data_IF_855109402689
#
_entry.id   IF_855109402689
#
_cell.length_a   1.000
_cell.length_b   1.000
_cell.length_c   1.000
_cell.angle_alpha   90.00
_cell.angle_beta   90.00
_cell.angle_gamma   90.00
#
_symmetry.space_group_name_H-M   'P 1'
#
loop_
_entity.id
_entity.type
_entity.pdbx_description
1 polymer ?
#
# COMPACT_ATOMS: atom_id res chain seq x y z
N UNK A 1 -13.12 19.22 5.95
CA UNK A 1 -11.50 18.94 5.99
C UNK A 1 -11.44 17.45 5.13
N UNK A 2 -10.49 17.41 4.42
CA UNK A 2 -10.71 16.30 3.43
C UNK A 2 -9.13 16.70 3.28
N UNK A 3 -8.73 15.42 2.78
CA UNK A 3 -7.35 15.16 2.25
C UNK A 3 -7.02 13.92 1.22
N UNK A 4 -7.15 14.54 0.01
CA UNK A 4 -7.28 13.59 -1.15
C UNK A 4 -5.84 13.20 -0.78
N UNK A 5 -5.68 11.55 -1.54
CA UNK A 5 -4.25 11.27 -1.79
C UNK A 5 -4.43 10.71 -3.09
N UNK A 6 -2.93 10.62 -3.68
CA UNK A 6 -3.09 10.20 -5.07
C UNK A 6 -2.72 8.53 -5.56
N UNK A 7 -2.33 7.99 -3.96
CA UNK A 7 -1.52 6.67 -4.15
C UNK A 7 -2.53 5.97 -3.14
N UNK A 8 -3.84 5.53 -3.93
CA UNK A 8 -4.76 4.32 -2.88
C UNK A 8 -4.50 3.21 -3.96
N UNK A 9 -5.58 2.63 -4.19
CA UNK A 9 -5.79 1.37 -5.52
C UNK A 9 -4.64 1.29 -6.94
N UNK A 10 -4.00 2.52 -6.91
CA UNK A 10 -3.44 2.42 -8.19
C UNK A 10 -2.28 1.92 -7.82
N UNK A 11 -2.00 1.77 -7.06
CA UNK A 11 -0.27 0.80 -6.28
C UNK A 11 -0.62 -0.18 -6.36
N UNK A 12 -1.55 -0.94 -5.62
CA UNK A 12 -2.04 -2.22 -6.16
C UNK A 12 -1.89 -2.72 -7.94
N UNK A 13 -2.41 -2.22 -8.76
CA UNK A 13 -2.20 -2.29 -9.83
C UNK A 13 -0.58 -2.21 -10.61
N UNK A 14 -0.40 -0.87 -9.88
CA UNK A 14 0.94 -0.94 -10.29
C UNK A 14 2.33 -2.01 -9.80
N UNK A 15 1.99 -2.43 -8.70
CA UNK A 15 2.42 -3.65 -8.07
C UNK A 15 2.16 -5.07 -8.66
N UNK A 16 0.79 -4.90 -9.67
CA UNK A 16 0.41 -6.61 -10.15
C UNK A 16 1.07 -5.94 -11.75
N UNK A 17 1.22 -5.23 -12.10
CA UNK A 17 2.00 -5.07 -13.40
C UNK A 17 3.26 -4.88 -14.15
N UNK A 18 3.81 -4.47 -12.44
CA UNK A 18 5.70 -4.25 -13.28
C UNK A 18 6.27 -5.06 -11.80
N UNK A 19 5.84 -5.80 -11.11
CA UNK A 19 6.49 -6.94 -10.44
C UNK A 19 5.77 -8.26 -9.93
N UNK A 20 4.46 -7.99 -10.35
CA UNK A 20 3.65 -9.09 -10.52
C UNK A 20 3.40 -10.30 -11.52
N UNK A 21 3.98 -10.23 -12.55
CA UNK A 21 4.24 -10.79 -13.54
C UNK A 21 4.06 -12.50 -13.38
N UNK A 22 4.84 -12.93 -12.46
CA UNK A 22 4.69 -14.37 -12.03
C UNK A 22 3.75 -15.01 -11.24
N UNK A 23 2.81 -14.21 -10.46
CA UNK A 23 1.55 -14.13 -9.92
C UNK A 23 0.68 -14.02 -11.06
N UNK A 24 0.79 -13.10 -12.44
CA UNK A 24 -0.21 -13.00 -13.06
C UNK A 24 -0.61 -14.40 -13.81
N UNK A 25 1.01 -14.90 -14.17
CA UNK A 25 1.27 -16.54 -14.82
C UNK A 25 0.10 -17.36 -13.86
N UNK A 26 0.43 -17.73 -12.77
CA UNK A 26 0.02 -18.66 -11.98
C UNK A 26 -1.72 -18.38 -12.04
N UNK A 27 -2.24 -17.03 -11.55
CA UNK A 27 -3.31 -16.63 -11.27
C UNK A 27 -4.01 -17.06 -12.97
N UNK A 28 -3.48 -16.71 -13.92
CA UNK A 28 -4.27 -17.60 -15.04
C UNK A 28 -4.08 -19.16 -15.35
N UNK A 29 -3.40 -19.50 -14.75
CA UNK A 29 -3.26 -21.40 -14.81
C UNK A 29 -4.44 -21.55 -13.64
N UNK A 30 -4.76 -20.55 -12.71
CA UNK A 30 -5.32 -21.50 -11.06
C UNK A 30 -6.84 -20.90 -12.39
N UNK A 31 -6.98 -19.78 -13.18
CA UNK A 31 -8.41 -19.27 -13.47
C UNK A 31 -8.75 -18.54 -11.85
N UNK A 32 -8.33 -17.47 -11.60
CA UNK A 32 -8.37 -16.93 -10.17
C UNK A 32 -8.10 -15.03 -10.71
N UNK A 33 -8.59 -14.45 -10.30
CA UNK A 33 -7.74 -12.51 -10.39
C UNK A 33 -6.49 -12.63 -9.48
N UNK A 34 -5.89 -12.04 -10.06
CA UNK A 34 -4.19 -11.48 -10.11
C UNK A 34 -3.95 -11.66 -8.84
N UNK A 35 -5.22 -10.17 -8.14
CA UNK A 35 -5.31 -9.38 -7.15
C UNK A 35 -5.55 -10.15 -5.86
N UNK A 36 -6.31 -11.31 -6.45
CA UNK A 36 -6.76 -12.49 -5.03
C UNK A 36 -5.65 -13.45 -4.72
N UNK A 37 -4.03 -13.21 -5.34
CA UNK A 37 -3.53 -13.63 -5.34
C UNK A 37 -2.22 -13.36 -5.01
N UNK A 38 -2.08 -12.09 -4.92
CA UNK A 38 -0.87 -10.89 -4.41
C UNK A 38 -2.31 -10.51 -2.75
N UNK A 39 -3.08 -10.95 -2.73
CA UNK A 39 -3.42 -10.51 -1.25
C UNK A 39 -3.25 -11.66 -0.82
N UNK A 40 -3.59 -13.16 -1.01
CA UNK A 40 -3.13 -14.36 -0.34
C UNK A 40 -1.52 -14.18 0.06
N UNK A 41 -0.75 -13.98 -0.97
CA UNK A 41 0.67 -13.54 -0.41
C UNK A 41 1.06 -12.65 0.28
N UNK A 42 0.35 -11.15 0.74
CA UNK A 42 0.71 -10.56 1.83
C UNK A 42 0.13 -11.26 3.15
N UNK A 43 -0.82 -12.02 3.02
CA UNK A 43 -1.62 -12.74 4.13
C UNK A 43 -0.72 -14.02 4.47
N UNK A 44 0.24 -14.17 3.99
CA UNK A 44 1.14 -15.57 4.84
C UNK A 44 2.65 -14.46 5.57
N UNK A 45 2.48 -13.24 5.22
CA UNK A 45 3.47 -12.35 6.10
C UNK A 45 3.10 -11.78 7.56
N UNK A 46 3.51 -11.75 8.63
CA UNK A 46 2.50 -10.80 9.85
C UNK A 46 2.62 -9.64 9.69
N UNK A 47 1.71 -8.89 10.42
CA UNK A 47 1.78 -7.43 9.67
C UNK A 47 2.89 -7.06 10.17
N UNK A 48 3.42 -5.99 9.28
CA UNK A 48 4.63 -5.18 9.93
C UNK A 48 5.64 -5.82 8.68
N UNK A 49 5.13 -6.59 7.77
CA UNK A 49 6.17 -7.22 6.78
C UNK A 49 7.28 -7.78 7.09
N UNK A 50 7.98 -7.99 8.60
CA UNK A 50 8.84 -8.47 9.53
C UNK A 50 10.14 -6.89 9.30
N UNK A 51 9.47 -5.84 9.25
CA UNK A 51 10.22 -4.44 9.26
C UNK A 51 10.52 -3.58 8.20
N UNK A 52 10.36 -4.32 6.45
CA UNK A 52 9.78 -4.02 5.66
C UNK A 52 9.17 -2.67 5.81
N UNK A 53 9.39 -1.56 5.23
CA UNK A 53 8.54 -0.31 4.96
C UNK A 53 8.35 0.32 3.64
N UNK A 54 6.49 0.43 3.31
CA UNK A 54 6.66 1.26 2.07
C UNK A 54 6.19 2.92 1.87
N UNK A 55 6.95 3.89 1.46
CA UNK A 55 6.47 5.20 1.78
C UNK A 55 5.65 5.26 0.38
N UNK A 56 4.39 5.19 -0.39
CA UNK A 56 3.21 5.22 -1.54
C UNK A 56 3.59 6.24 -2.44
N UNK A 57 4.59 6.99 -2.23
CA UNK A 57 4.17 8.20 -2.71
C UNK A 57 5.10 8.19 -4.82
N UNK A 58 4.68 7.29 -5.38
CA UNK A 58 5.06 7.23 -6.55
C UNK A 58 4.26 8.38 -7.41
N UNK A 59 3.27 8.80 -7.35
CA UNK A 59 2.91 10.18 -7.98
C UNK A 59 2.75 11.24 -7.03
N UNK A 60 4.31 11.43 -6.48
CA UNK A 60 3.99 12.57 -5.23
C UNK A 60 3.02 12.24 -4.06
N UNK A 61 2.79 13.35 -3.04
CA UNK A 61 1.66 13.04 -2.68
C UNK A 61 1.04 14.60 -2.11
N UNK A 62 -0.46 14.53 -1.87
CA UNK A 62 -1.24 15.53 -1.52
C UNK A 62 -1.01 15.50 -0.24
N UNK A 63 -2.20 15.08 0.49
CA UNK A 63 -2.27 15.00 2.15
C UNK A 63 -1.95 13.97 2.59
N UNK A 64 -1.02 14.48 3.53
CA UNK A 64 -1.24 15.34 4.47
C UNK A 64 0.13 16.34 4.02
N UNK A 65 1.16 15.68 3.07
CA UNK A 65 2.24 16.51 3.19
C UNK A 65 2.68 17.25 2.01
N UNK A 66 1.68 17.47 1.03
CA UNK A 66 1.68 18.79 -0.22
C UNK A 66 2.95 18.64 -0.90
N UNK A 67 3.59 17.39 -1.42
CA UNK A 67 4.61 17.73 -1.99
C UNK A 67 4.59 16.52 -3.41
N UNK A 68 4.90 17.43 -4.41
CA UNK A 68 4.66 16.69 -5.55
C UNK A 68 6.13 15.63 -5.76
N UNK A 69 7.43 16.20 -5.06
CA UNK A 69 8.53 15.88 -5.07
C UNK A 69 8.52 14.39 -4.16
N UNK A 70 7.81 13.81 -3.50
CA UNK A 70 7.83 12.97 -2.77
C UNK A 70 8.00 11.61 -3.77
N UNK A 71 8.45 10.59 -3.50
CA UNK A 71 8.64 9.95 -4.08
C UNK A 71 8.16 8.18 -3.53
N UNK A 72 7.94 7.18 -3.51
CA UNK A 72 8.16 5.93 -3.52
C UNK A 72 9.04 5.18 -2.68
N UNK A 73 8.84 4.65 -1.66
CA UNK A 73 10.79 4.31 -1.50
C UNK A 73 10.00 2.91 -0.08
N UNK A 74 11.21 1.82 -0.65
CA UNK A 74 11.52 0.83 -0.18
C UNK A 74 12.28 1.32 1.14
N UNK A 75 11.52 0.96 2.30
CA UNK A 75 12.90 0.98 3.80
C UNK A 75 13.28 0.38 4.54
N UNK A 76 14.14 0.01 5.30
CA UNK A 76 14.43 -1.86 6.19
C UNK A 76 15.00 -2.85 5.37
N UNK A 77 14.63 -2.98 4.05
CA UNK A 77 14.99 -4.16 3.22
C UNK A 77 16.34 -4.98 3.67
N UNK A 78 16.33 -6.48 4.05
CA UNK A 78 17.43 -7.05 4.42
C UNK A 78 17.31 -8.89 3.26
N UNK A 79 17.89 -9.50 3.84
CA UNK A 79 17.94 -10.80 3.12
C UNK A 79 16.98 -11.83 3.15
N UNK A 80 16.58 -11.26 4.19
CA UNK A 80 14.89 -12.16 4.83
C UNK A 80 13.83 -12.09 3.90
N UNK A 81 13.59 -11.08 3.49
CA UNK A 81 12.89 -10.10 2.90
C UNK A 81 12.28 -10.85 1.32
N UNK A 82 11.50 -11.85 1.14
CA UNK A 82 10.87 -12.20 -0.23
C UNK A 82 9.84 -11.55 -0.82
N UNK A 83 9.22 -11.97 -1.58
CA UNK A 83 8.43 -11.21 -2.89
C UNK A 83 6.96 -10.93 -1.89
N UNK A 84 6.76 -11.63 -1.11
CA UNK A 84 5.44 -11.52 -0.24
C UNK A 84 5.85 -10.47 0.77
N UNK A 85 6.64 -9.68 0.99
CA UNK A 85 7.02 -9.07 2.04
C UNK A 85 6.74 -8.23 1.36
N UNK A 86 7.54 -7.92 0.68
CA UNK A 86 7.44 -6.73 -0.68
C UNK A 86 5.58 -6.20 -0.88
N UNK A 87 5.02 -6.90 -1.39
CA UNK A 87 3.57 -7.15 -1.67
C UNK A 87 2.90 -7.11 0.36
N UNK A 88 3.29 -7.04 0.93
CA UNK A 88 2.58 -6.69 2.06
C UNK A 88 2.76 -5.25 2.63
N UNK A 89 3.90 -4.94 2.58
CA UNK A 89 4.44 -3.67 3.03
C UNK A 89 4.05 -2.76 2.05
N UNK A 90 3.83 -2.96 0.32
CA UNK A 90 2.84 -1.58 -0.53
C UNK A 90 1.79 -1.55 -0.06
N UNK A 91 0.70 -2.73 0.34
CA UNK A 91 -0.41 -2.79 0.98
C UNK A 91 -0.95 -2.36 2.19
N UNK A 92 -0.13 -2.20 3.05
CA UNK A 92 -0.23 -1.19 4.36
C UNK A 92 0.49 -0.01 4.56
N UNK A 93 1.73 0.25 3.47
CA UNK A 93 2.00 1.52 3.19
C UNK A 93 0.25 2.65 2.81
N UNK A 94 -0.27 1.85 1.73
CA UNK A 94 -1.54 2.45 1.43
C UNK A 94 -2.20 2.74 2.70
N UNK A 95 -2.54 1.61 3.22
CA UNK A 95 -3.36 1.90 4.46
C UNK A 95 -2.81 3.01 5.53
N UNK A 96 -1.36 2.77 6.00
CA UNK A 96 -0.52 3.93 6.64
C UNK A 96 -0.74 5.28 6.02
N UNK A 97 -0.58 5.15 4.32
CA UNK A 97 -1.02 7.04 4.03
C UNK A 97 -2.45 7.54 4.38
N UNK A 98 -3.10 6.61 4.47
CA UNK A 98 -4.83 6.81 4.72
C UNK A 98 -5.08 6.98 6.15
N UNK A 99 -4.40 6.43 7.49
CA UNK A 99 -4.01 6.63 8.42
C UNK A 99 -3.23 7.94 8.90
N UNK A 100 -2.35 8.50 8.13
CA UNK A 100 -1.84 9.52 8.33
C UNK A 100 -2.78 10.93 7.91
N UNK A 101 -3.34 10.59 6.80
CA UNK A 101 -4.15 11.83 6.35
C UNK A 101 -5.43 11.76 7.57
N UNK A 102 -6.43 10.62 7.97
CA UNK A 102 -6.96 10.62 9.22
C UNK A 102 -6.53 11.10 10.47
N UNK A 103 -5.45 10.93 11.51
CA UNK A 103 -4.66 11.90 12.08
C UNK A 103 -4.74 13.44 11.61
N UNK A 104 -4.36 13.98 10.34
CA UNK A 104 -4.30 15.15 10.45
C UNK A 104 -5.84 15.72 10.73
N UNK A 105 -6.52 15.23 9.83
CA UNK A 105 -7.95 15.34 9.83
C UNK A 105 -8.73 15.24 11.72
N UNK A 106 -8.44 14.12 12.31
CA UNK A 106 -8.50 14.29 13.94
C UNK A 106 -8.07 14.80 14.51
N UNK A 107 -7.05 16.24 14.43
CA UNK A 107 -5.83 16.80 14.92
C UNK A 107 -6.79 18.20 14.74
N UNK A 108 -7.72 18.53 13.54
CA UNK A 108 -8.75 19.64 13.47
C UNK A 108 -9.99 19.46 13.75
N UNK A 109 -10.83 18.12 13.28
CA UNK A 109 -12.16 18.11 13.99
C UNK A 109 -12.50 17.36 14.95
N UNK A 110 -11.52 16.68 16.00
CA UNK A 110 -11.59 16.35 17.45
C UNK A 110 -11.53 14.49 16.71
N UNK A 111 -12.13 13.67 17.57
CA UNK A 111 -12.17 11.78 17.46
C UNK A 111 -12.83 11.48 16.21
N UNK A 112 -12.11 10.30 15.23
CA UNK A 112 -12.78 10.11 14.30
C UNK A 112 -13.58 8.79 14.92
N UNK A 113 -14.88 8.45 14.39
CA UNK A 113 -15.72 7.32 15.04
C UNK A 113 -15.84 6.45 13.97
N UNK A 114 -15.87 6.59 12.64
CA UNK A 114 -16.69 6.01 11.27
C UNK A 114 -15.31 6.56 10.31
N UNK A 115 -15.19 4.88 9.34
CA UNK A 115 -14.72 5.36 8.37
C UNK A 115 -15.54 5.14 7.10
N UNK A 116 -15.90 5.06 6.16
CA UNK A 116 -16.87 4.78 4.74
C UNK A 116 -16.06 4.50 3.55
N UNK A 117 -16.28 3.71 3.20
CA UNK A 117 -15.61 3.04 1.89
C UNK A 117 -16.02 2.40 0.84
N UNK A 118 -15.92 3.08 -1.00
CA UNK A 118 -17.14 2.72 -1.53
C UNK A 118 -16.60 2.35 -2.79
#
# INVERSE_FOLDING_TARGET
>A
IGGPTNNGGILLRWLRDEFGSPEQEVARKLGIDPYDLLIKYAESVPAGADGLLFLPFLSGERAPYWNANARGTFFGINLQHKREHFIRAVMEGVCMSVYSVALAIRDCTGPLTEIRVS
#
